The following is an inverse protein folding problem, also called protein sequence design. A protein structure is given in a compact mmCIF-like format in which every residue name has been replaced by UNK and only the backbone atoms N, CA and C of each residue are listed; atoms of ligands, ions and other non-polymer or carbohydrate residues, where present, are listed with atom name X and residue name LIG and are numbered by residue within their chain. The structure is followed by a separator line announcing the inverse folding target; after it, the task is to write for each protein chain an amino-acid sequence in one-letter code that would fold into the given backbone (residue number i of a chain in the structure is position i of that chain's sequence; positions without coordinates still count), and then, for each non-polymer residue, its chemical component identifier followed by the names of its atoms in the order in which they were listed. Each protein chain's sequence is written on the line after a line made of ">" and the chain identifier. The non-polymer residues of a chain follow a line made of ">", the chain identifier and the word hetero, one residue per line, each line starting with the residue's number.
data_IF_211947606213
#
_entry.id   IF_211947606213
#
_cell.length_a   1.000
_cell.length_b   1.000
_cell.length_c   1.000
_cell.angle_alpha   90.00
_cell.angle_beta   90.00
_cell.angle_gamma   90.00
#
_symmetry.space_group_name_H-M   'P 1'
#
loop_
_entity.id
_entity.type
_entity.pdbx_description
1 polymer ?
#
# COMPACT_ATOMS: atom_id res chain seq x y z
N UNK A 1 5.07 8.50 -23.09
CA UNK A 1 5.80 9.76 -22.26
C UNK A 1 5.53 9.42 -20.65
N UNK A 2 7.46 8.35 -20.08
CA UNK A 2 7.57 7.67 -18.88
C UNK A 2 8.71 7.64 -18.93
N UNK A 3 10.19 8.27 -19.50
CA UNK A 3 11.12 8.65 -19.20
C UNK A 3 11.91 9.25 -18.49
N UNK A 4 12.17 8.28 -16.83
CA UNK A 4 12.93 9.24 -16.53
C UNK A 4 13.66 8.02 -15.24
N UNK A 5 13.95 7.13 -15.79
CA UNK A 5 14.69 6.10 -14.47
C UNK A 5 15.99 7.13 -14.42
N UNK A 6 16.47 7.99 -13.54
CA UNK A 6 17.50 8.52 -13.08
C UNK A 6 18.24 7.13 -11.82
N UNK A 7 19.27 6.72 -12.18
CA UNK A 7 20.39 5.68 -11.39
C UNK A 7 20.30 6.36 -10.22
N UNK A 8 20.20 6.25 -8.78
CA UNK A 8 20.82 6.96 -7.67
C UNK A 8 20.44 6.35 -6.50
N UNK A 9 21.13 4.85 -6.94
CA UNK A 9 21.18 3.69 -6.17
C UNK A 9 22.52 3.80 -4.73
N UNK A 10 23.21 4.61 -4.74
CA UNK A 10 23.60 5.50 -3.80
C UNK A 10 23.24 6.49 -2.61
N UNK A 11 23.22 7.07 -2.72
CA UNK A 11 22.20 7.84 -1.79
C UNK A 11 20.80 7.43 -1.42
N UNK A 12 20.02 6.73 -1.90
CA UNK A 12 18.61 5.98 -1.24
C UNK A 12 19.02 5.26 -0.32
N UNK A 13 20.29 3.91 -0.08
CA UNK A 13 20.66 3.27 0.76
C UNK A 13 21.00 4.15 2.26
N UNK A 14 21.74 5.00 1.81
CA UNK A 14 22.39 5.53 3.34
C UNK A 14 21.69 6.04 3.70
N UNK A 15 20.22 7.23 3.26
CA UNK A 15 19.04 7.48 3.73
C UNK A 15 18.25 6.70 4.57
N UNK A 16 17.88 5.56 3.95
CA UNK A 16 17.37 4.25 4.54
C UNK A 16 18.07 3.49 5.78
N UNK A 17 19.38 3.50 5.51
CA UNK A 17 20.12 3.60 7.01
C UNK A 17 19.65 3.98 7.96
N UNK A 18 20.14 5.34 7.77
CA UNK A 18 19.87 6.52 8.94
C UNK A 18 18.16 6.41 9.56
N UNK A 19 17.38 6.90 8.51
CA UNK A 19 15.74 6.30 9.18
C UNK A 19 15.64 5.55 9.51
N UNK A 20 16.34 4.08 9.39
CA UNK A 20 16.05 2.88 9.72
C UNK A 20 16.58 2.81 11.25
N UNK A 21 18.07 2.96 11.38
CA UNK A 21 18.46 3.71 12.58
C UNK A 21 17.91 4.64 13.61
N UNK A 22 17.60 5.58 13.27
CA UNK A 22 16.38 6.58 13.91
C UNK A 22 15.04 5.58 14.47
N UNK A 23 14.49 5.31 13.57
CA UNK A 23 13.09 4.09 13.91
C UNK A 23 13.16 3.19 14.76
N UNK A 24 14.64 2.61 14.87
CA UNK A 24 15.57 1.07 15.82
C UNK A 24 15.50 1.92 17.17
N UNK A 25 16.07 2.81 17.49
CA UNK A 25 16.65 3.49 18.43
C UNK A 25 14.49 4.09 19.28
N UNK A 26 14.51 4.49 18.43
CA UNK A 26 12.96 4.78 19.35
C UNK A 26 12.35 3.53 19.92
N UNK A 27 12.27 2.48 19.33
CA UNK A 27 11.76 1.57 19.50
C UNK A 27 12.18 1.03 20.91
N UNK A 28 13.75 0.53 20.97
CA UNK A 28 14.71 0.53 22.14
C UNK A 28 14.23 0.79 23.27
N UNK A 29 14.12 2.32 23.20
CA UNK A 29 13.86 3.42 24.48
C UNK A 29 12.63 3.55 24.71
N UNK A 30 11.64 2.62 23.86
CA UNK A 30 9.87 2.43 24.51
C UNK A 30 9.39 1.63 25.02
N UNK A 31 10.51 0.17 24.89
CA UNK A 31 10.37 -1.21 25.10
C UNK A 31 10.00 -1.57 24.28
N UNK A 32 9.80 -1.33 22.76
CA UNK A 32 8.53 -2.18 21.62
C UNK A 32 9.45 -3.12 21.09
N UNK A 33 8.79 -4.25 20.73
CA UNK A 33 9.36 -5.61 19.90
C UNK A 33 10.16 -5.15 18.85
N UNK A 34 10.70 -5.69 18.46
CA UNK A 34 12.22 -5.41 16.94
C UNK A 34 11.82 -6.17 16.13
N UNK A 35 11.30 -7.20 16.39
CA UNK A 35 10.96 -7.85 15.18
C UNK A 35 9.33 -8.32 14.88
N UNK A 36 8.81 -7.91 13.26
CA UNK A 36 7.63 -7.66 13.08
C UNK A 36 6.58 -9.32 13.79
N UNK A 37 5.40 -8.19 14.49
CA UNK A 37 4.25 -8.94 14.94
C UNK A 37 3.98 -10.12 14.61
N UNK A 38 3.82 -10.54 12.93
CA UNK A 38 2.95 -11.06 12.13
C UNK A 38 3.87 -12.30 12.06
N UNK A 39 4.95 -12.39 11.26
CA UNK A 39 5.81 -13.41 10.87
C UNK A 39 6.88 -13.63 11.58
N UNK A 40 7.44 -12.75 12.92
CA UNK A 40 8.18 -12.64 13.61
C UNK A 40 9.65 -13.11 13.90
N UNK A 41 10.00 -13.11 12.57
CA UNK A 41 11.43 -13.65 11.50
C UNK A 41 11.79 -12.26 10.76
N UNK A 42 11.23 -11.05 10.07
CA UNK A 42 11.60 -10.22 9.51
C UNK A 42 12.08 -8.97 10.95
N UNK A 43 12.99 -8.26 10.75
CA UNK A 43 13.16 -7.19 11.90
C UNK A 43 11.85 -5.74 11.24
N UNK A 44 11.24 -5.16 12.45
CA UNK A 44 10.20 -4.42 12.01
C UNK A 44 10.77 -2.79 11.51
N UNK A 45 10.47 -2.52 10.77
CA UNK A 45 10.47 -1.38 9.67
C UNK A 45 9.21 -0.10 10.19
N UNK A 46 8.11 0.06 10.37
CA UNK A 46 7.25 0.32 11.02
C UNK A 46 6.41 0.08 12.21
N UNK A 47 6.38 0.74 13.20
CA UNK A 47 5.14 1.25 14.18
C UNK A 47 3.61 1.16 14.11
N UNK A 48 2.81 0.53 14.22
CA UNK A 48 1.52 0.79 13.91
C UNK A 48 0.66 0.86 14.88
N UNK A 49 0.31 2.35 15.20
CA UNK A 49 -0.95 2.62 16.19
C UNK A 49 -0.20 2.84 17.53
N UNK A 50 0.96 2.65 17.25
CA UNK A 50 1.84 2.71 19.03
C UNK A 50 1.78 1.36 19.65
N UNK A 51 1.63 0.30 18.70
CA UNK A 51 1.45 -1.17 19.76
C UNK A 51 1.70 -1.79 19.06
N UNK A 52 1.70 -2.20 17.39
CA UNK A 52 2.69 -3.11 17.13
C UNK A 52 3.65 -2.85 16.04
N UNK A 53 4.64 -3.58 15.99
CA UNK A 53 5.59 -3.40 14.54
C UNK A 53 5.80 -4.41 13.83
N UNK A 54 5.78 -3.66 12.16
CA UNK A 54 5.23 -4.88 11.47
C UNK A 54 6.57 -4.70 10.37
N UNK A 55 7.21 -5.81 9.74
CA UNK A 55 7.83 -5.49 8.25
C UNK A 55 7.37 -5.04 7.41
N UNK A 56 7.65 -4.57 6.32
CA UNK A 56 7.41 -4.25 5.22
C UNK A 56 6.07 -4.96 4.28
N UNK A 57 6.71 -6.00 4.16
CA UNK A 57 5.40 -7.15 3.29
C UNK A 57 4.11 -7.39 4.36
N UNK A 58 4.40 -7.95 5.68
CA UNK A 58 3.27 -7.84 6.65
C UNK A 58 2.25 -6.79 6.78
N UNK A 59 3.09 -5.53 6.70
CA UNK A 59 2.62 -4.20 6.44
C UNK A 59 1.32 -4.23 5.68
N UNK A 60 1.56 -4.56 4.21
CA UNK A 60 1.11 -4.31 3.22
C UNK A 60 -0.42 -5.50 2.81
N UNK A 61 0.21 -6.41 3.38
CA UNK A 61 -0.94 -7.66 3.69
C UNK A 61 -1.65 -7.37 4.43
N UNK A 62 -1.52 -6.47 5.64
CA UNK A 62 -2.14 -6.19 6.78
C UNK A 62 -3.29 -5.05 6.08
N UNK A 63 -3.01 -4.03 5.27
CA UNK A 63 -3.56 -3.22 4.84
C UNK A 63 -4.78 -3.93 3.57
N UNK A 64 -4.05 -4.93 2.29
CA UNK A 64 -4.66 -5.42 1.69
C UNK A 64 -6.18 -5.90 2.45
N UNK A 65 -5.82 -6.75 3.55
CA UNK A 65 -6.46 -7.51 4.74
C UNK A 65 -7.77 -6.21 5.01
N UNK A 66 -7.26 -5.00 5.64
CA UNK A 66 -7.93 -4.53 6.27
C UNK A 66 -8.92 -3.66 5.00
N UNK A 67 -8.39 -3.29 3.93
CA UNK A 67 -8.83 -2.76 2.90
C UNK A 67 -10.42 -3.32 2.24
N UNK A 68 -9.83 -4.70 2.07
CA UNK A 68 -11.21 -5.50 1.97
C UNK A 68 -12.12 -5.79 2.21
N UNK A 69 -12.10 -5.99 4.09
CA UNK A 69 -12.95 -6.33 5.07
C UNK A 69 -13.51 -4.78 5.04
N UNK A 70 -13.22 -3.47 4.61
CA UNK A 70 -13.29 -2.49 4.79
C UNK A 70 -14.59 -2.54 3.54
N UNK A 71 -14.27 -2.80 2.51
CA UNK A 71 -15.07 -2.92 1.26
C UNK A 71 -16.06 -3.79 1.47
N UNK A 72 -16.00 -5.29 1.66
CA UNK A 72 -16.85 -6.24 2.20
C UNK A 72 -18.22 -5.64 3.30
N UNK A 73 -17.61 -5.01 4.33
CA UNK A 73 -18.41 -4.46 5.64
C UNK A 73 -19.48 -3.58 4.75
N UNK A 74 -19.18 -2.65 3.92
CA UNK A 74 -19.81 -1.42 3.94
C UNK A 74 -21.36 -2.10 2.57
N UNK A 75 -20.59 -3.17 1.97
CA UNK A 75 -21.73 -3.60 1.34
C UNK A 75 -21.89 -2.76 -0.15
N UNK A 76 -21.54 -1.73 -0.49
CA UNK A 76 -21.43 -0.30 -0.82
C UNK A 76 -21.45 -1.18 -2.85
N UNK A 77 -19.97 -1.99 -3.09
CA UNK A 77 -20.13 -2.94 -3.80
C UNK A 77 -20.25 -4.08 -4.08
N UNK A 78 -20.49 -4.44 -4.96
CA UNK A 78 -21.23 -6.42 -5.24
C UNK A 78 -19.88 -6.47 -6.18
N UNK A 79 -20.42 -7.77 -6.75
CA UNK A 79 -20.16 -9.05 -7.90
C UNK A 79 -20.03 -7.80 -9.14
N UNK A 80 -19.46 -8.13 -9.79
CA UNK A 80 -19.49 -7.61 -11.58
C UNK A 80 -19.49 -6.03 -11.35
N UNK A 81 -19.54 -5.38 -10.23
CA UNK A 81 -19.69 -3.94 -10.80
C UNK A 81 -19.02 -3.34 -11.13
N UNK A 82 -19.26 -2.38 -11.98
CA UNK A 82 -18.19 -1.14 -12.95
C UNK A 82 -17.95 -0.10 -11.98
N UNK A 83 -16.33 -0.50 -11.39
CA UNK A 83 -16.68 1.01 -10.47
C UNK A 83 -15.56 1.80 -11.18
N UNK A 84 -15.80 3.18 -11.32
CA UNK A 84 -14.70 4.39 -11.53
C UNK A 84 -14.14 4.33 -10.47
N UNK A 85 -12.66 4.44 -10.76
CA UNK A 85 -10.96 4.90 -9.50
C UNK A 85 -10.92 6.30 -9.92
N UNK A 86 -10.93 7.36 -9.19
CA UNK A 86 -10.33 8.57 -9.22
C UNK A 86 -9.25 8.56 -8.85
N UNK A 87 -8.45 8.54 -9.38
CA UNK A 87 -6.37 9.00 -9.67
C UNK A 87 -5.93 10.20 -9.91
N UNK A 88 -5.85 10.72 -8.94
CA UNK A 88 -4.94 12.24 -8.91
C UNK A 88 -3.23 12.12 -8.91
N UNK A 89 -2.39 10.84 -9.17
CA UNK A 89 -1.05 10.80 -9.03
C UNK A 89 -0.67 11.02 -7.45
N UNK A 90 -1.04 11.31 -6.85
CA UNK A 90 -0.55 11.46 -5.26
C UNK A 90 -0.98 9.64 -4.28
N UNK A 91 0.38 9.67 -3.72
CA UNK A 91 0.50 9.15 -2.40
C UNK A 91 -0.73 8.03 -2.10
N UNK A 92 -2.03 8.86 -2.18
CA UNK A 92 -3.18 7.94 -1.73
C UNK A 92 -3.35 7.57 -2.75
N UNK A 93 -3.31 8.04 -3.74
CA UNK A 93 -4.37 7.25 -4.71
C UNK A 93 -3.40 6.49 -5.77
N UNK A 94 -2.15 6.25 -5.39
CA UNK A 94 -1.08 5.06 -5.95
C UNK A 94 -1.70 4.30 -5.00
N UNK A 95 -0.92 4.09 -3.76
CA UNK A 95 -2.00 3.73 -3.16
C UNK A 95 -3.22 2.70 -2.69
N UNK A 96 -3.99 3.53 -3.09
CA UNK A 96 -5.67 2.57 -3.35
C UNK A 96 -5.75 1.85 -4.74
N UNK A 97 -5.05 2.49 -5.42
CA UNK A 97 -4.64 1.41 -6.64
C UNK A 97 -4.04 0.21 -6.49
N UNK A 98 -2.81 0.04 -6.18
CA UNK A 98 -1.77 -1.04 -5.48
C UNK A 98 -3.15 -2.17 -4.91
N UNK A 99 -3.45 -1.28 -3.58
CA UNK A 99 -4.31 -2.46 -2.74
C UNK A 99 -5.78 -2.85 -3.98
N UNK A 100 -6.16 -2.08 -4.86
CA UNK A 100 -7.39 -2.84 -6.04
C UNK A 100 -6.60 -3.70 -6.45
N UNK A 101 -5.28 -3.47 -6.96
CA UNK A 101 -4.95 -4.49 -7.82
C UNK A 101 -4.87 -5.97 -7.10
N UNK A 102 -3.84 -5.60 -5.80
CA UNK A 102 -3.56 -7.00 -4.78
C UNK A 102 -5.04 -7.99 -4.63
N UNK A 103 -5.88 -6.84 -4.43
CA UNK A 103 -7.49 -7.59 -3.81
C UNK A 103 -8.18 -8.09 -4.51
N UNK A 104 -7.28 -7.44 -6.54
CA UNK A 104 -7.94 -8.46 -7.44
C UNK A 104 -6.93 -9.79 -7.67
N UNK A 105 -6.05 -9.79 -7.47
CA UNK A 105 -4.93 -10.84 -7.72
C UNK A 105 -5.23 -11.79 -6.76
N UNK A 106 -5.72 -11.97 -5.94
CA UNK A 106 -5.87 -12.87 -4.73
C UNK A 106 -6.38 -13.75 -4.86
N UNK A 107 -6.35 -15.45 -4.71
CA UNK A 107 -6.85 -16.44 -5.13
C UNK A 107 -7.86 -17.02 -4.08
N UNK A 108 -7.78 -16.61 -3.08
CA UNK A 108 -9.02 -16.37 -2.07
C UNK A 108 -10.01 -16.24 -2.05
N UNK A 109 -10.98 -16.47 -0.88
CA UNK A 109 -12.74 -16.23 -0.92
C UNK A 109 -12.99 -15.03 -1.00
N UNK A 110 -11.82 -13.97 -0.60
CA UNK A 110 -11.85 -12.43 -0.31
C UNK A 110 -11.59 -12.15 -1.46
N UNK A 111 -11.67 -12.95 -2.67
CA UNK A 111 -11.31 -12.21 -3.67
C UNK A 111 -12.27 -10.73 -4.39
N UNK A 112 -11.88 -9.35 -4.77
CA UNK A 112 -12.73 -8.59 -5.65
C UNK A 112 -12.98 -8.68 -6.61
N UNK A 113 -14.27 -9.34 -6.91
CA UNK A 113 -14.90 -8.97 -8.03
C UNK A 113 -15.95 -8.16 -9.01
N UNK A 114 -15.59 -6.96 -8.64
CA UNK A 114 -15.66 -5.71 -9.13
C UNK A 114 -14.89 -5.51 -10.43
N UNK A 115 -14.98 -4.68 -11.20
CA UNK A 115 -14.51 -4.04 -12.65
C UNK A 115 -14.19 -2.93 -12.10
N UNK A 116 -12.66 -2.58 -11.76
CA UNK A 116 -12.45 -1.33 -11.83
C UNK A 116 -11.65 -0.47 -13.20
N UNK A 117 -12.16 1.00 -13.09
CA UNK A 117 -11.80 1.72 -14.23
C UNK A 117 -10.98 2.66 -13.36
N UNK A 118 -10.07 3.27 -13.79
CA UNK A 118 -9.17 4.57 -13.55
C UNK A 118 -9.04 5.81 -14.23
N UNK A 119 -9.66 7.19 -14.02
CA UNK A 119 -9.54 7.66 -14.39
C UNK A 119 -8.89 9.13 -13.55
N UNK A 120 -7.43 9.04 -14.74
CA UNK A 120 -6.62 10.63 -14.88
C UNK A 120 -7.28 11.48 -15.23
N UNK A 121 -7.57 12.53 -14.46
CA UNK A 121 -8.14 13.94 -15.05
C UNK A 121 -6.46 15.13 -15.28
N UNK A 122 -5.96 14.89 -16.52
CA UNK A 122 -5.25 15.82 -16.79
C UNK A 122 -5.15 17.29 -16.65
N UNK A 123 -4.87 17.99 -15.82
CA UNK A 123 -5.23 19.54 -15.87
C UNK A 123 -5.10 20.02 -16.94
N UNK A 124 -4.42 19.76 -18.10
CA UNK A 124 -4.34 20.29 -19.15
C UNK A 124 -5.50 19.27 -20.60
N UNK A 125 -6.78 19.72 -20.06
CA UNK A 125 -8.20 19.64 -21.49
C UNK A 125 -8.21 17.90 -21.64
N UNK A 126 -7.66 17.01 -20.95
CA UNK A 126 -8.05 15.44 -21.70
C UNK A 126 -7.74 15.15 -19.93
N UNK A 127 -9.10 13.75 -20.33
CA UNK A 127 -9.47 12.98 -19.35
C UNK A 127 -8.67 11.40 -20.08
N UNK A 128 -8.15 10.51 -19.52
CA UNK A 128 -7.72 9.45 -20.06
C UNK A 128 -8.58 8.74 -18.87
N UNK A 129 -8.67 7.38 -19.41
CA UNK A 129 -9.64 6.27 -18.97
C UNK A 129 -8.54 5.10 -19.04
N UNK A 130 -8.32 4.37 -17.87
CA UNK A 130 -7.30 3.02 -18.35
C UNK A 130 -8.17 1.99 -17.48
N UNK A 131 -8.04 0.93 -18.14
CA UNK A 131 -8.95 -0.27 -16.89
C UNK A 131 -7.76 -1.00 -16.50
N UNK A 132 -7.76 -1.04 -15.34
CA UNK A 132 -6.93 -1.75 -14.26
C UNK A 132 -6.88 -3.67 -14.12
#
# INVERSE_FOLDING_TARGET
>A
MCDRYNSDDGQEKTVSNIVFHRFRKKLVESNYQLNCRKCQQNQGTILLQKKDVFCNNCLIDHCTKTFRSTLGKSRLIKSEDRILVGFSGGLSSVALVDLIRRGLDEEQFQKLRFIPYLLFIDGNVGCEMVVV
#
